data_IF_883535574997
#
_entry.id   IF_883535574997
#
_cell.length_a   1.000
_cell.length_b   1.000
_cell.length_c   1.000
_cell.angle_alpha   90.00
_cell.angle_beta   90.00
_cell.angle_gamma   90.00
#
_symmetry.space_group_name_H-M   'P 1'
#
loop_
_entity.id
_entity.type
_entity.pdbx_description
1 polymer ?
#
# COMPACT_ATOMS: atom_id res chain seq x y z
N UNK A 1 20.43 -1.64 -19.96
CA UNK A 1 18.92 -1.43 -19.03
C UNK A 1 18.50 -2.23 -17.88
N UNK A 2 18.90 -1.62 -16.64
CA UNK A 2 18.68 -2.81 -15.42
C UNK A 2 17.47 -2.79 -15.13
N UNK A 3 16.37 -4.00 -15.62
CA UNK A 3 15.46 -4.78 -15.06
C UNK A 3 15.21 -4.74 -13.52
N UNK A 4 14.90 -3.58 -12.83
CA UNK A 4 14.67 -3.87 -10.90
C UNK A 4 13.44 -4.32 -10.70
N UNK A 5 13.57 -5.71 -10.97
CA UNK A 5 12.92 -6.74 -9.91
C UNK A 5 13.17 -6.09 -8.52
N UNK A 6 12.02 -5.32 -7.66
CA UNK A 6 12.34 -5.60 -7.06
C UNK A 6 12.28 -7.21 -6.19
N UNK A 7 13.07 -7.52 -5.57
CA UNK A 7 13.23 -8.84 -5.25
C UNK A 7 12.25 -8.59 -3.58
N UNK A 8 11.10 -9.23 -3.83
CA UNK A 8 10.31 -8.81 -2.56
C UNK A 8 10.61 -9.88 -1.28
N UNK A 9 11.40 -9.32 -0.71
CA UNK A 9 11.94 -9.73 0.80
C UNK A 9 11.16 -9.48 1.89
N UNK A 10 10.56 -8.75 2.04
CA UNK A 10 9.52 -8.24 3.21
C UNK A 10 8.50 -7.72 2.59
N UNK A 11 7.15 -7.30 3.69
CA UNK A 11 6.53 -6.94 3.46
C UNK A 11 6.23 -5.16 3.35
N UNK A 12 7.38 -4.81 3.25
CA UNK A 12 7.90 -3.54 3.29
C UNK A 12 8.32 -3.19 1.99
N UNK A 13 8.89 -4.07 1.24
CA UNK A 13 9.50 -4.32 -0.42
C UNK A 13 7.66 -4.57 -1.23
N UNK A 14 7.06 -5.40 -1.06
CA UNK A 14 6.03 -5.61 -1.37
C UNK A 14 4.73 -4.24 -1.25
N UNK A 15 4.83 -3.52 -0.32
CA UNK A 15 3.72 -1.92 0.19
C UNK A 15 4.42 -0.97 -0.89
N UNK A 16 5.98 -1.21 -0.81
CA UNK A 16 6.94 0.01 -2.05
C UNK A 16 6.31 -0.20 -3.34
N UNK A 17 6.16 -1.63 -3.57
CA UNK A 17 6.29 -2.11 -5.30
C UNK A 17 5.09 -1.94 -5.46
N UNK A 18 3.63 -1.31 -4.85
CA UNK A 18 2.45 -1.28 -4.98
C UNK A 18 1.77 0.25 -4.80
N UNK A 19 2.57 0.89 -3.93
CA UNK A 19 2.28 2.18 -3.85
C UNK A 19 3.27 2.67 -5.36
N UNK A 20 3.92 2.27 -5.83
CA UNK A 20 4.93 2.57 -7.55
C UNK A 20 3.59 2.02 -8.69
N UNK A 21 2.98 0.32 -8.94
CA UNK A 21 2.03 0.18 -9.57
C UNK A 21 0.14 0.45 -9.44
N UNK A 22 0.26 0.62 -8.62
CA UNK A 22 -1.34 0.77 -8.03
C UNK A 22 -1.42 1.79 -6.87
N UNK A 23 -0.93 3.08 -7.37
CA UNK A 23 -0.99 3.88 -5.92
C UNK A 23 -2.10 4.21 -5.53
N UNK A 24 -3.33 4.27 -6.08
CA UNK A 24 -4.62 4.18 -5.56
C UNK A 24 -5.75 3.92 -5.47
N UNK A 25 -5.40 2.15 -5.41
CA UNK A 25 -5.96 1.14 -4.78
C UNK A 25 -5.62 1.21 -3.17
N UNK A 26 -6.59 1.08 -2.49
CA UNK A 26 -6.67 1.12 -0.78
C UNK A 26 -6.31 -0.02 -0.51
N UNK A 27 -5.09 0.34 0.36
CA UNK A 27 -4.33 -0.91 1.35
C UNK A 27 -4.91 -0.97 2.34
N UNK A 28 -5.15 -0.32 2.90
CA UNK A 28 -6.59 -0.48 4.61
C UNK A 28 -7.91 0.34 4.70
N UNK A 29 -7.98 -0.36 5.29
CA UNK A 29 -10.05 0.19 5.19
C UNK A 29 -10.14 0.29 6.59
N UNK A 30 -9.94 1.81 7.49
CA UNK A 30 -10.51 2.14 8.70
C UNK A 30 -11.20 1.57 9.04
N UNK A 31 -11.85 0.74 10.51
CA UNK A 31 -13.04 0.92 10.82
C UNK A 31 -13.00 1.49 12.09
N UNK A 32 -14.52 2.43 12.16
CA UNK A 32 -14.45 2.97 13.46
C UNK A 32 -14.90 2.41 14.72
N UNK A 33 -15.25 1.15 14.51
CA UNK A 33 -15.93 0.47 15.37
C UNK A 33 -15.28 -0.99 15.69
N UNK A 34 -14.78 -1.18 14.44
CA UNK A 34 -14.59 -2.70 13.97
C UNK A 34 -15.77 -3.55 13.02
N UNK A 35 -16.77 -2.28 12.55
CA UNK A 35 -17.40 -2.77 12.05
C UNK A 35 -17.53 -1.80 10.81
N UNK A 36 -17.97 -0.93 11.54
CA UNK A 36 -18.38 0.59 10.09
C UNK A 36 -16.63 1.17 9.32
N UNK A 37 -16.72 1.17 8.03
CA UNK A 37 -15.68 1.53 7.26
C UNK A 37 -15.80 3.09 7.63
N UNK A 38 -14.94 4.11 7.66
CA UNK A 38 -14.92 5.19 8.09
C UNK A 38 -13.52 6.13 7.03
N UNK A 39 -12.83 5.28 6.82
CA UNK A 39 -11.55 5.67 6.18
C UNK A 39 -10.43 4.92 5.64
N UNK A 40 -10.26 5.05 4.27
CA UNK A 40 -9.28 4.87 2.96
C UNK A 40 -7.77 5.09 3.36
N UNK A 41 -7.55 4.44 3.23
CA UNK A 41 -5.88 4.59 3.36
C UNK A 41 -5.21 4.30 1.77
N UNK A 42 -4.99 4.44 0.37
CA UNK A 42 -4.13 3.68 -0.30
C UNK A 42 -2.76 3.75 -0.68
N UNK A 43 -2.14 2.93 -1.27
CA UNK A 43 -0.88 2.76 -1.24
C UNK A 43 -0.15 3.99 -1.19
N UNK A 44 -0.36 4.79 -1.93
CA UNK A 44 0.52 6.28 -1.92
C UNK A 44 0.15 7.00 -0.69
N UNK A 45 -0.84 7.13 -0.06
CA UNK A 45 -0.97 7.46 1.03
C UNK A 45 -0.07 6.83 2.37
N UNK A 46 0.05 5.76 1.95
CA UNK A 46 0.64 4.32 3.01
C UNK A 46 2.16 4.95 3.10
N UNK A 47 2.62 5.13 1.66
CA UNK A 47 3.82 5.38 1.70
C UNK A 47 4.54 6.58 1.95
N UNK A 48 3.61 7.55 2.45
CA UNK A 48 3.84 9.49 2.73
C UNK A 48 3.39 9.11 4.11
N UNK A 49 3.39 8.08 4.82
CA UNK A 49 3.19 7.80 6.53
C UNK A 49 4.27 7.22 7.09
#
# INVERSE_FOLDING_TARGET
MSDTRLEISTLVDLLSMRAQSQPDLTAYTFLQDGETESVKLSYKKLKDK
#
